data_IF_271409898828
#
_entry.id   IF_271409898828
#
_cell.length_a   1.000
_cell.length_b   1.000
_cell.length_c   1.000
_cell.angle_alpha   90.00
_cell.angle_beta   90.00
_cell.angle_gamma   90.00
#
_symmetry.space_group_name_H-M   'P 1'
#
loop_
_entity.id
_entity.type
_entity.pdbx_description
1 polymer ?
#
# COMPACT_ATOMS: atom_id res chain seq x y z
N UNK A 1 24.60 -23.18 -7.34
CA UNK A 1 23.57 -22.83 -6.12
C UNK A 1 23.38 -21.61 -7.09
N UNK A 2 22.33 -21.23 -6.68
CA UNK A 2 21.99 -19.87 -7.31
C UNK A 2 21.85 -18.85 -5.78
N UNK A 3 22.09 -17.78 -5.69
CA UNK A 3 22.79 -17.16 -4.85
C UNK A 3 21.09 -15.92 -4.79
N UNK A 4 20.22 -15.65 -3.90
CA UNK A 4 19.70 -14.46 -3.67
C UNK A 4 20.30 -13.41 -3.29
N UNK A 5 19.71 -12.23 -3.54
CA UNK A 5 20.26 -10.99 -3.17
C UNK A 5 19.52 -10.02 -2.59
N UNK A 6 19.39 -9.65 -2.00
CA UNK A 6 18.40 -8.38 -1.45
C UNK A 6 18.07 -7.14 -1.93
N UNK A 7 16.90 -7.09 -2.64
CA UNK A 7 16.86 -5.59 -3.55
C UNK A 7 17.03 -4.34 -2.95
N UNK A 8 18.01 -3.75 -3.34
CA UNK A 8 18.57 -2.09 -3.13
C UNK A 8 18.12 -1.12 -3.25
N UNK A 9 17.06 -1.10 -4.72
CA UNK A 9 16.77 -0.20 -5.34
C UNK A 9 15.33 0.64 -4.55
N UNK A 10 14.73 0.18 -3.77
CA UNK A 10 13.86 0.59 -3.52
C UNK A 10 13.64 1.94 -3.14
N UNK A 11 12.33 2.67 -3.21
CA UNK A 11 12.40 4.30 -3.52
C UNK A 11 12.27 4.64 -1.68
N UNK A 12 13.64 5.65 -1.89
CA UNK A 12 13.89 6.10 -0.42
C UNK A 12 13.13 6.57 0.74
N UNK A 13 12.59 6.22 1.86
CA UNK A 13 11.36 7.21 2.26
C UNK A 13 10.19 7.76 1.72
N UNK A 14 9.83 6.58 0.19
CA UNK A 14 8.84 7.35 -0.01
C UNK A 14 7.01 7.17 0.97
N UNK A 15 7.61 6.78 2.11
CA UNK A 15 6.22 6.88 3.19
C UNK A 15 6.92 7.51 4.41
N UNK A 16 7.26 8.60 4.64
CA UNK A 16 7.19 8.99 5.76
C UNK A 16 6.94 9.63 6.68
N UNK A 17 7.67 9.49 8.07
CA UNK A 17 6.19 9.04 9.08
C UNK A 17 5.66 7.55 9.33
N UNK A 18 5.41 6.74 8.86
CA UNK A 18 4.51 5.23 9.21
C UNK A 18 5.74 4.37 10.13
N UNK A 19 5.71 4.83 11.27
CA UNK A 19 6.18 4.31 12.66
C UNK A 19 4.95 3.47 12.48
N UNK A 20 4.51 2.57 11.99
CA UNK A 20 4.11 1.66 12.02
C UNK A 20 3.98 -0.06 11.78
N UNK A 21 4.20 -1.21 12.16
CA UNK A 21 4.29 -2.24 11.52
C UNK A 21 2.39 -2.83 11.05
N UNK A 22 2.67 -3.75 10.33
CA UNK A 22 1.87 -4.87 9.03
C UNK A 22 2.14 -5.81 9.77
N UNK A 23 1.32 -7.00 9.87
CA UNK A 23 1.70 -7.89 10.32
C UNK A 23 1.93 -8.65 8.79
N UNK A 24 3.53 -9.31 8.81
CA UNK A 24 3.54 -9.92 7.48
C UNK A 24 3.57 -11.46 7.92
N UNK A 25 2.87 -11.88 6.68
CA UNK A 25 2.60 -13.62 6.70
C UNK A 25 3.00 -13.87 5.22
N UNK A 26 3.81 -14.92 4.99
CA UNK A 26 4.48 -15.64 4.13
C UNK A 26 4.02 -16.91 3.61
N UNK A 27 3.10 -17.20 2.76
CA UNK A 27 3.28 -18.66 2.19
C UNK A 27 3.85 -18.95 0.93
N UNK A 28 4.60 -20.05 1.05
CA UNK A 28 5.32 -20.75 -0.43
C UNK A 28 3.73 -21.64 -0.76
N UNK A 29 3.18 -21.25 -1.86
CA UNK A 29 2.20 -21.48 -2.62
C UNK A 29 2.61 -22.09 -3.96
N UNK A 30 3.96 -22.54 -4.77
CA UNK A 30 4.44 -22.95 -5.54
C UNK A 30 4.63 -24.08 -5.30
N UNK A 31 3.56 -24.55 -6.48
CA UNK A 31 3.10 -26.16 -7.25
C UNK A 31 4.65 -26.81 -7.36
N UNK A 32 5.39 -26.28 -8.22
CA UNK A 32 6.68 -26.67 -8.61
C UNK A 32 7.85 -25.73 -7.89
N UNK A 33 8.65 -25.69 -7.04
CA UNK A 33 9.48 -25.75 -5.91
C UNK A 33 10.94 -25.72 -6.80
N UNK A 34 11.26 -25.90 -7.93
CA UNK A 34 12.56 -26.18 -8.68
C UNK A 34 12.66 -24.95 -8.92
N UNK A 35 13.80 -24.07 -8.23
CA UNK A 35 14.51 -22.83 -9.17
C UNK A 35 14.89 -22.85 -10.65
N UNK A 36 15.60 -23.79 -10.98
CA UNK A 36 15.82 -24.04 -12.15
C UNK A 36 15.43 -24.96 -13.20
N UNK A 37 14.98 -24.41 -14.35
CA UNK A 37 14.75 -25.73 -15.32
C UNK A 37 15.33 -25.10 -16.80
N UNK A 38 16.06 -26.45 -16.75
CA UNK A 38 16.95 -26.29 -18.49
C UNK A 38 16.06 -27.26 -19.42
N UNK A 39 15.93 -26.61 -20.71
CA UNK A 39 14.72 -27.22 -21.74
C UNK A 39 15.20 -28.34 -22.52
N UNK A 40 16.68 -27.53 -22.80
CA UNK A 40 17.46 -28.37 -23.85
C UNK A 40 18.72 -29.32 -23.32
N UNK A 41 18.68 -29.40 -21.76
CA UNK A 41 20.61 -30.47 -21.24
C UNK A 41 19.45 -31.50 -21.19
N UNK A 42 20.27 -32.69 -21.13
CA UNK A 42 20.27 -34.25 -20.39
C UNK A 42 20.80 -33.87 -19.36
N UNK A 43 20.83 -32.57 -18.50
CA UNK A 43 20.78 -31.89 -17.41
C UNK A 43 19.28 -32.12 -16.46
N UNK A 44 19.11 -32.93 -15.53
CA UNK A 44 18.00 -32.41 -14.66
C UNK A 44 19.15 -32.56 -13.20
N UNK A 45 19.62 -31.02 -12.64
CA UNK A 45 19.89 -31.05 -11.44
C UNK A 45 18.90 -30.57 -10.49
N UNK A 46 18.52 -30.82 -9.19
CA UNK A 46 18.05 -30.35 -8.10
C UNK A 46 18.94 -29.28 -7.48
N UNK A 47 18.45 -27.88 -7.96
CA UNK A 47 19.83 -27.26 -7.50
C UNK A 47 19.08 -26.79 -6.31
N UNK A 48 19.78 -26.39 -5.29
CA UNK A 48 19.62 -25.97 -3.71
C UNK A 48 19.95 -24.47 -4.28
N UNK A 49 18.83 -23.85 -2.87
CA UNK A 49 18.83 -22.67 -2.90
C UNK A 49 18.78 -22.36 -1.47
N UNK A 50 19.56 -21.30 -1.61
CA UNK A 50 20.29 -20.79 0.10
C UNK A 50 20.14 -19.23 -0.14
N UNK A 51 19.52 -18.61 0.82
CA UNK A 51 18.62 -19.11 1.52
C UNK A 51 16.85 -19.94 1.07
N UNK A 52 16.28 -20.25 1.60
CA UNK A 52 15.39 -20.41 1.23
C UNK A 52 13.95 -19.76 0.95
N UNK A 53 13.04 -19.84 -0.37
CA UNK A 53 12.72 -18.70 -1.26
C UNK A 53 11.94 -17.98 -0.44
N UNK A 54 11.08 -18.35 0.74
CA UNK A 54 10.17 -17.96 1.49
C UNK A 54 11.11 -17.20 2.25
N UNK A 55 12.19 -17.64 3.04
CA UNK A 55 12.83 -16.97 3.77
C UNK A 55 13.19 -15.74 3.67
N UNK A 56 14.05 -15.93 2.19
CA UNK A 56 14.44 -14.55 1.61
C UNK A 56 13.78 -13.86 1.00
N UNK A 57 12.29 -13.77 0.84
CA UNK A 57 11.05 -13.27 -0.07
C UNK A 57 10.21 -12.49 1.83
N UNK A 58 10.69 -13.09 2.85
CA UNK A 58 10.67 -12.50 4.07
C UNK A 58 11.40 -11.48 4.60
N UNK A 59 12.34 -11.68 4.35
CA UNK A 59 13.44 -10.87 4.88
C UNK A 59 13.77 -9.61 3.65
N UNK A 60 13.29 -10.00 2.43
CA UNK A 60 13.76 -8.96 1.75
C UNK A 60 12.45 -7.69 1.47
N UNK A 61 11.75 -8.44 1.86
CA UNK A 61 10.57 -7.79 2.08
C UNK A 61 10.20 -6.72 2.87
N UNK A 62 10.64 -7.35 3.95
CA UNK A 62 10.87 -6.41 5.09
C UNK A 62 11.86 -5.52 4.85
N UNK A 63 13.28 -5.46 4.43
CA UNK A 63 13.84 -4.82 4.23
C UNK A 63 13.50 -3.55 3.20
N UNK A 64 12.86 -3.87 1.47
CA UNK A 64 12.07 -3.32 1.26
C UNK A 64 11.12 -2.35 2.00
N UNK A 65 10.28 -2.61 2.56
CA UNK A 65 9.14 -1.99 2.81
C UNK A 65 10.06 -1.08 4.08
N UNK A 66 10.76 -1.28 4.73
CA UNK A 66 11.59 -0.57 5.68
C UNK A 66 12.49 1.16 4.59
N UNK A 67 12.86 0.20 3.49
CA UNK A 67 13.59 1.74 2.67
C UNK A 67 12.42 2.39 2.50
N UNK A 68 11.26 2.25 2.02
CA UNK A 68 10.12 2.87 1.35
C UNK A 68 9.71 4.14 2.92
N UNK A 69 10.19 3.45 4.40
CA UNK A 69 9.43 4.53 5.29
C UNK A 69 8.78 3.70 6.27
N UNK A 70 8.39 2.37 6.13
CA UNK A 70 7.54 1.19 6.94
C UNK A 70 7.60 0.15 7.43
N UNK A 71 7.52 -0.24 8.34
CA UNK A 71 8.17 -1.76 8.57
C UNK A 71 7.14 -2.80 8.38
N UNK A 72 7.73 -3.91 8.25
CA UNK A 72 6.42 -5.39 8.41
C UNK A 72 6.99 -6.26 9.23
N UNK A 73 6.33 -6.61 10.14
CA UNK A 73 6.55 -7.21 11.13
C UNK A 73 5.68 -8.89 11.30
N UNK A 74 6.76 -9.97 11.84
CA UNK A 74 6.30 -11.02 12.23
C UNK A 74 5.19 -11.00 13.38
N UNK A 75 5.23 -10.64 14.49
CA UNK A 75 4.85 -10.61 16.02
C UNK A 75 4.41 -9.49 15.92
N UNK A 76 3.95 -8.27 15.71
CA UNK A 76 3.20 -7.22 16.10
C UNK A 76 1.49 -7.34 16.35
N UNK A 77 0.52 -7.01 17.26
CA UNK A 77 -0.48 -7.13 17.06
C UNK A 77 -0.88 -5.50 16.34
N UNK A 78 -0.90 -5.76 15.37
CA UNK A 78 -1.74 -5.39 14.47
C UNK A 78 -3.26 -5.40 14.01
N UNK A 79 -3.93 -4.74 13.40
CA UNK A 79 -5.15 -4.58 12.92
C UNK A 79 -5.04 -4.84 11.56
N UNK A 80 -4.06 -5.20 10.93
CA UNK A 80 -3.80 -5.86 9.13
C UNK A 80 -3.07 -6.76 9.21
N UNK A 81 -3.16 -7.23 8.43
CA UNK A 81 -2.03 -8.71 7.90
C UNK A 81 -2.12 -8.34 6.19
N UNK A 82 -0.40 -8.34 5.72
CA UNK A 82 -0.05 -8.34 4.28
C UNK A 82 0.36 -10.04 4.52
N UNK A 83 -0.72 -10.17 3.73
CA UNK A 83 -0.58 -11.91 3.17
C UNK A 83 -0.31 -11.72 1.57
N UNK A 84 1.22 -12.61 1.86
CA UNK A 84 1.62 -12.74 0.38
C UNK A 84 1.80 -14.43 0.04
N UNK A 85 1.65 -14.55 -1.49
CA UNK A 85 1.57 -16.07 -1.70
C UNK A 85 2.74 -16.14 -2.42
N UNK A 86 3.93 -17.00 -2.52
CA UNK A 86 4.61 -17.48 -3.77
C UNK A 86 4.33 -18.09 -4.44
N UNK A 87 3.61 -17.88 -5.84
CA UNK A 87 2.96 -18.42 -6.83
C UNK A 87 4.34 -19.15 -8.22
N UNK A 88 5.21 -18.55 -8.35
CA UNK A 88 6.20 -18.63 -8.79
C UNK A 88 7.43 -17.85 -8.56
N UNK A 89 8.64 -18.34 -9.12
CA UNK A 89 9.93 -18.30 -8.44
C UNK A 89 10.76 -18.69 -8.90
N UNK A 90 11.19 -19.17 -10.06
CA UNK A 90 12.30 -19.79 -11.16
C UNK A 90 12.93 -19.48 -11.65
N UNK A 91 14.09 -19.48 -12.85
CA UNK A 91 14.86 -19.14 -14.06
C UNK A 91 15.07 -20.46 -14.28
N UNK A 92 14.61 -19.91 -16.02
CA UNK A 92 14.59 -20.93 -17.28
C UNK A 92 15.58 -20.88 -17.97
N UNK A 93 16.27 -21.81 -18.75
CA UNK A 93 17.18 -21.55 -19.59
C UNK A 93 16.98 -22.51 -20.59
N UNK A 94 16.78 -21.68 -21.96
CA UNK A 94 16.15 -22.07 -23.20
C UNK A 94 17.58 -21.75 -24.52
N UNK A 95 18.13 -22.71 -25.07
CA UNK A 95 19.46 -22.67 -26.00
C UNK A 95 19.23 -21.73 -26.89
N UNK A 96 19.52 -20.60 -26.90
CA UNK A 96 19.38 -19.72 -27.89
C UNK A 96 18.19 -18.36 -28.26
N UNK A 97 18.78 -18.54 -26.31
CA UNK A 97 17.28 -17.74 -25.64
C UNK A 97 17.40 -16.97 -24.40
N UNK A 98 18.73 -18.11 -23.93
CA UNK A 98 19.41 -17.74 -22.56
C UNK A 98 18.28 -17.69 -21.67
N UNK A 99 18.65 -16.57 -20.26
CA UNK A 99 18.17 -17.27 -18.74
C UNK A 99 16.72 -16.40 -19.32
N UNK A 100 15.67 -17.05 -18.61
CA UNK A 100 14.64 -15.98 -18.31
C UNK A 100 14.26 -16.36 -16.83
N UNK A 101 14.15 -15.27 -15.65
CA UNK A 101 13.62 -14.96 -14.39
C UNK A 101 12.08 -15.01 -14.50
N UNK A 102 11.32 -16.04 -13.86
CA UNK A 102 10.26 -15.67 -13.41
C UNK A 102 9.47 -15.55 -11.94
N UNK A 103 9.01 -14.23 -11.37
CA UNK A 103 8.61 -14.02 -10.14
C UNK A 103 7.28 -14.08 -9.97
N UNK A 104 6.42 -14.66 -9.15
CA UNK A 104 4.81 -14.18 -9.08
C UNK A 104 4.41 -14.17 -7.85
N UNK A 105 3.80 -12.98 -7.28
CA UNK A 105 3.82 -12.69 -5.96
C UNK A 105 2.07 -12.35 -5.96
N UNK A 106 1.30 -13.11 -5.06
CA UNK A 106 -0.33 -12.72 -4.75
C UNK A 106 0.28 -11.73 -3.93
N UNK A 107 -0.66 -11.13 -3.42
CA UNK A 107 -0.81 -10.08 -2.10
C UNK A 107 -2.34 -9.92 -1.57
N UNK A 108 -2.72 -9.86 -0.36
CA UNK A 108 -3.61 -9.91 0.20
C UNK A 108 -3.43 -9.13 1.60
N UNK A 109 -4.58 -8.19 1.66
CA UNK A 109 -4.92 -7.69 3.48
C UNK A 109 -6.00 -8.20 4.01
N UNK A 110 -5.88 -8.42 5.36
CA UNK A 110 -6.98 -8.99 5.99
C UNK A 110 -7.09 -7.88 7.66
N UNK A 111 -8.11 -7.71 7.73
CA UNK A 111 -8.42 -7.04 8.99
C UNK A 111 -8.36 -8.23 10.29
N UNK A 112 -8.34 -7.45 11.61
CA UNK A 112 -8.04 -8.45 12.68
C UNK A 112 -8.92 -9.42 12.54
N UNK A 113 -10.14 -9.13 12.23
CA UNK A 113 -11.34 -10.51 12.09
C UNK A 113 -10.69 -11.62 10.96
N UNK A 114 -10.14 -11.18 10.29
CA UNK A 114 -9.30 -11.92 9.16
C UNK A 114 -10.79 -11.81 8.05
N UNK A 115 -11.27 -10.35 7.68
CA UNK A 115 -11.97 -10.52 6.63
C UNK A 115 -10.80 -9.72 5.57
N UNK A 116 -11.01 -10.10 4.39
CA UNK A 116 -10.32 -9.40 3.23
C UNK A 116 -10.58 -7.82 3.24
N UNK A 117 -10.18 -6.96 3.46
CA UNK A 117 -10.06 -5.71 3.03
C UNK A 117 -9.18 -5.11 1.99
N UNK A 118 -8.40 -5.93 1.34
CA UNK A 118 -7.54 -5.77 -0.06
C UNK A 118 -7.45 -6.85 -0.81
N UNK A 119 -8.91 -7.21 -1.89
CA UNK A 119 -8.22 -8.32 -2.47
C UNK A 119 -7.08 -8.44 -2.86
N UNK A 120 -7.10 -10.00 -3.54
CA UNK A 120 -5.57 -10.82 -3.62
C UNK A 120 -5.17 -10.06 -4.86
N UNK A 121 -4.08 -9.51 -5.19
CA UNK A 121 -3.69 -9.07 -6.49
C UNK A 121 -2.11 -9.69 -6.42
N UNK A 122 -1.76 -9.48 -8.32
CA UNK A 122 -1.29 -10.35 -8.89
C UNK A 122 0.16 -9.53 -9.33
N UNK A 123 1.29 -9.48 -7.99
CA UNK A 123 2.10 -8.89 -8.53
C UNK A 123 3.65 -9.56 -9.47
N UNK A 124 3.67 -9.84 -10.22
CA UNK A 124 4.47 -10.70 -11.52
C UNK A 124 5.79 -10.13 -12.40
N UNK A 125 7.06 -9.98 -11.76
CA UNK A 125 7.86 -9.55 -12.48
C UNK A 125 8.48 -10.88 -13.35
N UNK A 126 9.11 -10.48 -14.65
CA UNK A 126 9.91 -11.20 -15.32
C UNK A 126 11.26 -10.44 -15.44
N UNK A 127 12.40 -11.17 -15.97
CA UNK A 127 13.86 -10.58 -16.69
C UNK A 127 14.17 -11.63 -17.58
N UNK A 128 14.67 -11.40 -18.81
CA UNK A 128 15.24 -12.25 -19.89
C UNK A 128 16.61 -11.49 -20.12
N UNK A 129 17.70 -12.83 -19.86
CA UNK A 129 19.30 -12.23 -20.61
C UNK A 129 19.34 -13.49 -21.62
N UNK A 130 19.77 -12.76 -22.98
CA UNK A 130 19.81 -13.70 -23.91
C UNK A 130 21.73 -14.19 -24.04
N UNK A 131 22.43 -13.15 -23.09
CA UNK A 131 23.35 -13.79 -23.03
C UNK A 131 23.93 -14.89 -21.67
N UNK A 132 24.94 -15.98 -21.62
CA UNK A 132 24.84 -16.85 -21.13
C UNK A 132 24.89 -18.25 -21.49
N UNK A 133 25.87 -19.10 -20.94
CA UNK A 133 25.78 -20.68 -20.63
C UNK A 133 24.61 -21.13 -19.81
N UNK A 134 24.19 -22.38 -20.07
CA UNK A 134 23.38 -23.21 -19.29
C UNK A 134 24.21 -23.46 -17.80
N UNK A 135 25.05 -23.32 -17.77
CA UNK A 135 25.97 -23.55 -16.51
C UNK A 135 26.27 -22.23 -15.59
N UNK A 136 26.31 -21.01 -16.29
CA UNK A 136 26.04 -20.01 -15.60
C UNK A 136 25.39 -19.49 -14.55
N UNK A 137 25.61 -20.44 -13.17
CA UNK A 137 24.71 -20.11 -12.19
C UNK A 137 24.69 -18.70 -11.72
N UNK A 138 26.05 -18.08 -12.37
CA UNK A 138 25.73 -16.19 -11.39
C UNK A 138 24.98 -15.38 -12.32
N UNK A 139 24.74 -15.58 -13.81
CA UNK A 139 23.73 -15.15 -14.98
C UNK A 139 22.31 -14.85 -14.02
N UNK A 140 22.05 -16.81 -13.79
CA UNK A 140 20.48 -17.14 -13.35
C UNK A 140 20.38 -16.56 -12.11
N UNK A 141 21.13 -16.53 -11.60
CA UNK A 141 21.14 -15.63 -9.90
C UNK A 141 20.70 -14.45 -10.41
N UNK A 142 21.37 -13.70 -11.10
CA UNK A 142 21.21 -11.92 -10.99
C UNK A 142 19.82 -12.36 -11.86
N UNK A 143 19.29 -12.73 -12.99
CA UNK A 143 17.97 -12.69 -14.06
C UNK A 143 16.92 -12.97 -12.90
N UNK A 144 17.21 -14.05 -12.23
CA UNK A 144 15.55 -14.14 -10.78
C UNK A 144 15.80 -13.46 -9.91
N UNK A 145 16.56 -12.39 -9.61
CA UNK A 145 16.93 -11.59 -8.28
C UNK A 145 16.56 -10.23 -9.36
N UNK A 146 17.03 -10.04 -10.57
CA UNK A 146 16.00 -8.84 -11.09
C UNK A 146 14.66 -9.01 -11.53
N UNK A 147 14.27 -10.38 -12.13
CA UNK A 147 12.70 -10.87 -11.70
C UNK A 147 12.08 -10.65 -10.32
N UNK A 148 12.29 -10.65 -9.72
CA UNK A 148 11.90 -10.53 -8.19
C UNK A 148 12.07 -8.88 -7.99
N UNK A 149 12.81 -8.66 -8.10
CA UNK A 149 13.04 -6.74 -8.34
C UNK A 149 11.96 -6.39 -8.54
N UNK A 150 11.38 -6.39 -10.13
CA UNK A 150 10.07 -6.34 -11.02
C UNK A 150 8.88 -6.62 -10.31
N UNK A 151 8.83 -7.55 -9.69
CA UNK A 151 7.98 -8.07 -9.08
C UNK A 151 7.65 -7.38 -7.70
N UNK A 152 8.54 -6.95 -7.10
CA UNK A 152 8.55 -5.95 -5.99
C UNK A 152 8.01 -4.58 -6.35
N UNK A 153 7.94 -4.19 -7.39
CA UNK A 153 7.83 -2.50 -7.98
C UNK A 153 6.53 -2.51 -8.44
N UNK A 154 5.91 -3.83 -8.57
CA UNK A 154 4.65 -3.98 -9.27
C UNK A 154 3.58 -4.45 -8.02
N UNK A 155 3.97 -4.38 -6.78
CA UNK A 155 3.37 -4.15 -5.78
C UNK A 155 2.23 -3.05 -5.31
N UNK A 156 1.09 -3.13 -4.94
CA UNK A 156 0.59 -1.75 -4.91
C UNK A 156 0.98 -1.32 -3.68
N UNK A 157 2.18 -0.58 -3.34
CA UNK A 157 2.38 -0.31 -2.11
C UNK A 157 1.67 1.17 -1.50
N UNK A 158 1.10 1.99 -2.37
CA UNK A 158 0.65 2.24 -1.94
C UNK A 158 -1.21 2.47 -1.25
N UNK A 159 -1.35 1.46 -1.77
CA UNK A 159 -2.71 0.67 -1.43
C UNK A 159 -1.92 -0.35 0.11
N UNK A 160 -0.84 -0.98 0.51
CA UNK A 160 -0.49 -1.35 1.38
C UNK A 160 -0.13 0.07 2.57
N UNK A 161 0.33 1.04 2.29
CA UNK A 161 0.53 2.14 2.67
C UNK A 161 -0.44 3.08 3.41
N UNK A 162 -1.70 3.01 2.78
CA UNK A 162 -3.55 3.11 2.96
C UNK A 162 -3.55 2.51 4.07
N UNK A 163 -3.70 1.19 3.99
CA UNK A 163 -4.26 0.17 5.21
C UNK A 163 -3.29 0.39 6.41
N UNK A 164 -1.98 0.83 6.44
CA UNK A 164 -0.52 1.05 7.73
C UNK A 164 -1.65 2.22 8.09
N UNK A 165 -1.87 3.45 7.23
CA UNK A 165 -2.04 4.73 7.77
C UNK A 165 -3.36 4.38 8.39
N UNK A 166 -4.44 3.25 7.77
CA UNK A 166 -5.59 3.28 8.55
C UNK A 166 -5.36 2.11 10.02
N UNK A 167 -4.66 1.49 10.12
CA UNK A 167 -4.22 0.93 11.42
C UNK A 167 -3.56 1.68 12.44
N UNK A 168 -3.37 2.64 11.91
CA UNK A 168 -2.03 3.35 12.88
C UNK A 168 -2.84 4.32 13.20
N UNK A 169 -3.44 4.84 12.21
CA UNK A 169 -4.41 5.96 13.15
C UNK A 169 -4.80 5.29 14.49
N UNK A 170 -4.57 5.93 15.35
CA UNK A 170 -5.34 5.35 16.85
C UNK A 170 -6.47 5.14 16.10
N UNK A 171 -7.33 4.02 16.64
CA UNK A 171 -8.70 3.79 16.23
C UNK A 171 -9.21 4.64 17.07
N UNK A 172 -9.56 5.59 16.07
CA UNK A 172 -10.12 7.20 16.36
C UNK A 172 -10.73 6.70 18.47
N UNK A 173 -10.05 6.58 18.95
CA UNK A 173 -10.32 6.81 20.10
C UNK A 173 -9.69 8.30 21.08
N UNK A 174 -8.76 8.88 19.96
CA UNK A 174 -8.56 10.24 19.84
C UNK A 174 -9.51 11.21 18.89
N UNK A 175 -10.21 10.15 18.07
CA UNK A 175 -11.42 10.46 17.82
C UNK A 175 -12.72 9.97 18.65
N UNK A 176 -12.78 9.79 19.32
CA UNK A 176 -13.69 8.89 20.70
C UNK A 176 -12.72 10.44 21.43
N UNK A 177 -12.84 11.39 20.74
CA UNK A 177 -12.87 12.18 22.15
C UNK A 177 -14.21 12.44 22.49
N UNK A 178 -14.00 12.25 24.04
CA UNK A 178 -14.80 11.98 24.39
C UNK A 178 -16.01 13.59 24.05
N UNK A 179 -17.35 12.75 23.78
CA UNK A 179 -18.46 13.71 23.98
C UNK A 179 -18.74 14.72 25.27
N UNK A 180 -18.40 16.03 24.98
CA UNK A 180 -18.76 16.85 25.75
C UNK A 180 -19.73 17.36 25.97
N UNK A 181 -20.59 17.32 26.80
CA UNK A 181 -22.32 17.07 27.38
C UNK A 181 -22.85 17.98 25.89
N UNK A 182 -23.86 17.04 25.36
CA UNK A 182 -24.45 17.40 23.53
C UNK A 182 -24.39 16.41 23.29
N UNK A 183 -24.90 15.47 23.26
CA UNK A 183 -25.30 14.20 22.56
C UNK A 183 -26.21 14.61 21.39
N UNK A 184 -25.84 15.70 20.52
CA UNK A 184 -26.09 15.75 18.98
C UNK A 184 -26.07 14.81 18.04
N UNK A 185 -27.04 13.99 17.29
CA UNK A 185 -27.33 12.94 15.71
C UNK A 185 -26.09 13.55 15.16
N UNK A 186 -25.51 14.57 15.07
CA UNK A 186 -24.98 15.03 14.04
C UNK A 186 -23.59 15.38 14.50
N UNK A 187 -22.83 14.96 15.91
CA UNK A 187 -21.56 14.21 15.99
C UNK A 187 -21.33 13.45 15.45
N UNK A 188 -22.05 12.23 14.84
CA UNK A 188 -21.44 11.24 14.39
C UNK A 188 -22.18 11.21 13.36
N UNK A 189 -21.82 11.71 12.47
CA UNK A 189 -22.76 11.68 10.70
C UNK A 189 -21.95 11.01 10.14
N UNK A 190 -22.77 10.25 9.25
CA UNK A 190 -21.90 8.99 8.30
C UNK A 190 -21.90 9.91 7.02
N UNK A 191 -20.89 9.73 6.48
CA UNK A 191 -20.86 10.17 5.27
C UNK A 191 -20.27 9.87 4.18
N UNK A 192 -20.57 9.49 2.96
CA UNK A 192 -20.11 8.91 1.87
C UNK A 192 -18.94 9.61 1.31
N UNK A 193 -17.60 9.43 0.72
CA UNK A 193 -16.78 10.11 0.28
C UNK A 193 -16.25 9.34 -0.85
N UNK A 194 -15.93 10.23 -2.23
CA UNK A 194 -15.64 10.27 -3.08
C UNK A 194 -14.87 11.42 -4.39
N UNK A 195 -13.70 10.68 -3.92
CA UNK A 195 -12.37 11.46 -3.79
C UNK A 195 -11.54 11.18 -5.32
N UNK A 196 -11.32 12.00 -6.38
CA UNK A 196 -10.69 11.08 -7.30
C UNK A 196 -10.01 12.56 -7.99
N UNK A 197 -8.49 12.14 -8.65
CA UNK A 197 -7.76 13.02 -9.35
C UNK A 197 -7.25 13.13 -10.75
N UNK A 198 -7.09 14.05 -11.41
CA UNK A 198 -6.29 13.57 -12.91
C UNK A 198 -5.05 14.49 -12.61
N UNK A 199 -3.71 13.95 -12.89
CA UNK A 199 -3.32 11.99 -12.87
C UNK A 199 -4.18 11.66 -11.68
N UNK A 200 -4.43 10.31 -11.48
CA UNK A 200 -4.91 9.54 -10.00
C UNK A 200 -3.59 9.60 -9.28
N UNK A 201 -3.47 8.81 -8.07
CA UNK A 201 -2.89 8.65 -7.31
C UNK A 201 -2.00 10.09 -6.49
N UNK A 202 -2.79 10.63 -6.60
CA UNK A 202 -2.34 12.03 -5.85
C UNK A 202 -2.60 11.86 -3.84
N UNK A 203 -2.35 12.10 -3.03
CA UNK A 203 -2.36 11.72 -1.41
C UNK A 203 -3.09 13.13 -1.17
N UNK A 204 -4.22 12.63 -0.44
CA UNK A 204 -5.56 13.27 -0.08
C UNK A 204 -5.12 13.50 1.19
N UNK A 205 -5.49 14.73 2.15
CA UNK A 205 -5.28 15.23 3.00
C UNK A 205 -6.50 16.64 3.74
N UNK A 206 -7.18 15.89 4.72
CA UNK A 206 -8.42 16.75 5.03
C UNK A 206 -8.22 17.39 6.43
N UNK A 207 -9.09 18.56 6.74
CA UNK A 207 -9.20 18.81 7.82
C UNK A 207 -11.16 19.89 8.40
N UNK A 208 -11.02 20.18 9.87
CA UNK A 208 -12.26 20.94 9.96
C UNK A 208 -11.67 22.37 10.23
N UNK A 209 -12.38 23.04 9.13
CA UNK A 209 -11.73 24.40 9.72
C UNK A 209 -13.50 25.28 10.29
N UNK A 210 -12.92 25.59 11.28
CA UNK A 210 -14.44 26.71 11.95
C UNK A 210 -14.49 27.72 12.07
N UNK A 211 -15.24 28.66 12.31
CA UNK A 211 -15.41 30.21 12.46
C UNK A 211 -16.03 30.19 14.15
N UNK A 212 -17.25 29.36 14.36
CA UNK A 212 -17.86 29.09 15.73
C UNK A 212 -16.90 28.77 16.65
N UNK A 213 -16.88 29.30 18.29
CA UNK A 213 -16.11 28.62 19.15
C UNK A 213 -16.35 26.68 19.46
N UNK A 214 -17.31 27.29 19.34
CA UNK A 214 -18.11 25.28 19.49
C UNK A 214 -17.44 24.33 18.64
N UNK A 215 -16.84 24.47 17.96
CA UNK A 215 -16.19 23.51 17.02
C UNK A 215 -15.09 23.86 16.79
N UNK A 216 -14.19 23.10 17.26
CA UNK A 216 -12.57 23.29 16.88
C UNK A 216 -11.93 22.72 15.42
N UNK A 217 -11.50 24.23 15.45
CA UNK A 217 -10.40 23.63 14.02
C UNK A 217 -9.23 22.72 14.19
N UNK A 218 -9.01 21.88 12.95
CA UNK A 218 -8.38 20.60 13.28
C UNK A 218 -6.93 20.78 12.19
N UNK A 219 -6.46 20.08 13.02
CA UNK A 219 -5.08 19.81 12.13
C UNK A 219 -5.15 18.92 11.00
N UNK A 220 -4.06 19.19 9.78
CA UNK A 220 -4.42 18.45 8.38
C UNK A 220 -4.48 16.85 9.11
N UNK A 221 -4.92 16.06 7.86
CA UNK A 221 -4.85 14.44 8.24
C UNK A 221 -4.71 14.11 7.17
N UNK A 222 -3.79 12.80 6.56
CA UNK A 222 -3.78 12.19 5.32
C UNK A 222 -5.57 11.31 5.38
N UNK A 223 -5.90 11.28 4.51
CA UNK A 223 -6.83 10.66 3.93
C UNK A 223 -6.59 9.37 3.31
N UNK A 224 -6.43 9.49 2.33
CA UNK A 224 -5.88 8.15 1.30
C UNK A 224 -5.26 8.74 -0.08
N UNK A 225 -4.77 7.43 -1.03
CA UNK A 225 -4.20 8.01 -2.24
C UNK A 225 -5.69 8.18 -3.24
N UNK A 226 -5.71 9.19 -4.13
CA UNK A 226 -6.81 8.84 -5.24
C UNK A 226 -6.71 7.97 -6.22
N UNK A 227 -7.72 7.10 -6.83
CA UNK A 227 -9.24 7.73 -6.42
C UNK A 227 -9.73 7.12 -4.93
N UNK A 228 -10.35 7.59 -4.34
CA UNK A 228 -10.59 7.17 -2.85
C UNK A 228 -12.30 6.83 -2.67
N UNK A 229 -12.82 6.28 -2.71
CA UNK A 229 -14.16 6.07 -1.94
C UNK A 229 -14.45 5.04 -1.08
N UNK A 230 -15.16 5.78 0.21
CA UNK A 230 -15.53 5.41 1.32
C UNK A 230 -16.54 5.82 2.02
N UNK A 231 -17.14 5.16 2.74
CA UNK A 231 -18.26 5.40 3.67
C UNK A 231 -17.61 5.87 4.89
N UNK A 232 -17.84 6.77 6.04
CA UNK A 232 -17.21 7.10 7.14
C UNK A 232 -17.66 7.76 8.19
N UNK A 233 -17.56 7.83 9.35
CA UNK A 233 -18.11 8.29 10.36
C UNK A 233 -17.69 9.61 10.83
N UNK A 234 -18.03 10.45 10.77
CA UNK A 234 -17.27 11.71 11.05
C UNK A 234 -17.77 12.17 12.65
N UNK A 235 -16.42 12.49 13.56
CA UNK A 235 -16.79 13.27 15.00
C UNK A 235 -16.04 14.30 15.08
N UNK A 236 -17.23 15.23 14.41
CA UNK A 236 -17.11 16.57 14.81
C UNK A 236 -17.65 17.09 16.08
N UNK A 237 -16.68 17.47 17.43
CA UNK A 237 -17.42 17.67 18.76
C UNK A 237 -17.91 19.25 18.62
N UNK A 238 -19.04 19.15 19.19
CA UNK A 238 -19.70 20.13 19.06
C UNK A 238 -20.75 21.11 17.79
N UNK A 239 -20.53 20.27 17.09
CA UNK A 239 -21.57 20.74 15.57
C UNK A 239 -22.83 20.20 15.76
N UNK A 240 -23.86 21.25 15.35
CA UNK A 240 -24.96 21.28 15.17
C UNK A 240 -25.21 21.73 14.13
N UNK A 241 -27.05 21.12 13.89
CA UNK A 241 -27.38 22.06 12.48
C UNK A 241 -27.55 23.54 12.58
N UNK A 242 -27.46 24.12 13.57
CA UNK A 242 -27.37 25.65 13.56
C UNK A 242 -25.89 26.04 13.52
N UNK A 243 -24.90 25.54 13.71
CA UNK A 243 -23.49 26.19 13.33
C UNK A 243 -22.82 25.18 12.08
N UNK A 244 -23.17 24.40 11.74
CA UNK A 244 -22.79 23.82 10.23
C UNK A 244 -22.12 24.54 9.87
N UNK A 245 -23.17 25.72 8.97
CA UNK A 245 -22.70 26.80 7.69
C UNK A 245 -21.47 27.89 8.47
N UNK A 246 -21.20 27.12 9.68
CA UNK A 246 -19.62 28.05 10.10
C UNK A 246 -18.33 27.21 9.62
N UNK A 247 -18.97 25.80 9.68
CA UNK A 247 -17.74 24.90 9.60
C UNK A 247 -17.82 23.90 8.60
N UNK A 248 -16.69 23.65 7.97
CA UNK A 248 -16.23 23.30 6.82
C UNK A 248 -15.09 22.44 6.48
N UNK A 249 -15.29 21.43 5.75
CA UNK A 249 -13.99 20.26 5.59
C UNK A 249 -12.98 20.92 4.20
N UNK A 250 -12.19 21.33 4.88
CA UNK A 250 -10.89 21.53 3.76
C UNK A 250 -10.47 20.20 3.32
N UNK A 251 -10.15 19.93 1.90
CA UNK A 251 -9.37 18.72 1.58
C UNK A 251 -8.42 19.14 0.34
N UNK A 252 -7.21 18.78 0.81
CA UNK A 252 -5.79 18.59 0.28
C UNK A 252 -5.46 17.82 -0.85
N UNK A 253 -5.39 17.83 -2.38
CA UNK A 253 -4.11 17.21 -3.03
C UNK A 253 -3.31 17.10 -3.46
N UNK A 254 -2.60 16.47 -2.87
CA UNK A 254 -1.12 16.72 -3.72
C UNK A 254 -0.28 15.67 -4.25
N UNK A 255 0.58 15.80 -5.08
CA UNK A 255 1.23 14.89 -6.26
C UNK A 255 2.63 15.27 -6.42
N UNK A 256 3.60 14.71 -6.65
CA UNK A 256 4.83 14.89 -7.03
C UNK A 256 5.38 15.38 -8.22
N UNK A 257 5.67 16.80 -8.74
CA UNK A 257 6.03 17.12 -9.90
C UNK A 257 4.34 17.88 -10.43
N UNK A 258 3.33 18.19 -9.68
CA UNK A 258 2.26 18.53 -9.92
C UNK A 258 1.94 19.81 -8.45
N UNK A 259 0.69 21.34 -8.61
CA UNK A 259 0.58 21.97 -7.93
C UNK A 259 0.10 21.27 -6.48
N UNK A 260 0.02 21.49 -5.44
CA UNK A 260 -1.33 21.21 -4.67
C UNK A 260 -2.24 21.55 -4.57
N UNK A 261 -3.58 21.14 -5.25
CA UNK A 261 -4.91 21.84 -4.62
C UNK A 261 -5.89 21.42 -3.40
N UNK A 262 -6.61 22.54 -3.78
CA UNK A 262 -7.59 22.76 -2.67
C UNK A 262 -8.95 22.93 -2.74
N UNK A 263 -9.80 22.15 -1.94
CA UNK A 263 -10.81 22.04 -2.13
C UNK A 263 -11.76 22.37 -0.56
N UNK A 264 -12.92 22.86 -0.42
CA UNK A 264 -13.82 23.42 1.11
C UNK A 264 -14.83 23.46 0.38
N UNK A 265 -15.47 22.52 1.54
CA UNK A 265 -17.11 21.96 1.41
C UNK A 265 -17.67 22.43 2.46
N UNK A 266 -18.38 23.09 2.78
CA UNK A 266 -19.66 23.19 3.48
C UNK A 266 -20.20 22.52 4.23
N UNK A 267 -20.45 22.45 5.84
CA UNK A 267 -20.25 21.08 6.44
C UNK A 267 -22.07 20.99 6.25
N UNK A 268 -22.62 21.91 6.11
CA UNK A 268 -24.22 21.65 5.99
C UNK A 268 -24.54 21.14 4.73
N UNK A 269 -24.33 21.85 3.67
CA UNK A 269 -24.43 20.72 2.58
C UNK A 269 -23.53 19.49 2.71
N UNK A 270 -22.93 19.24 3.00
CA UNK A 270 -22.42 17.65 2.97
C UNK A 270 -23.09 16.92 4.52
N UNK A 271 -23.96 17.11 5.81
CA UNK A 271 -24.55 16.87 6.08
C UNK A 271 -25.80 16.56 5.17
N UNK A 272 -26.57 17.62 4.47
CA UNK A 272 -27.98 17.37 3.80
C UNK A 272 -27.51 16.18 2.57
N UNK A 273 -26.61 16.34 1.93
CA UNK A 273 -26.03 15.50 1.35
C UNK A 273 -25.52 13.82 1.33
N UNK A 274 -25.20 14.03 2.75
CA UNK A 274 -24.58 12.80 3.13
C UNK A 274 -23.35 12.39 2.17
N UNK A 275 -22.91 13.18 1.36
CA UNK A 275 -21.76 13.15 0.58
C UNK A 275 -20.45 13.95 0.28
N UNK A 276 -19.34 13.45 0.52
CA UNK A 276 -18.07 14.47 -0.05
C UNK A 276 -17.64 13.98 -1.65
N UNK A 277 -18.33 14.43 -2.65
CA UNK A 277 -18.00 13.90 -4.14
C UNK A 277 -16.82 14.77 -4.83
N UNK A 278 -15.90 14.57 -5.45
CA UNK A 278 -14.82 15.72 -5.89
C UNK A 278 -14.05 14.83 -6.96
N UNK A 279 -13.91 15.81 -8.07
CA UNK A 279 -12.13 15.58 -8.65
C UNK A 279 -11.61 16.85 -8.67
N UNK A 280 -10.30 16.58 -8.31
CA UNK A 280 -8.86 16.92 -8.24
C UNK A 280 -8.16 17.18 -9.83
N UNK A 281 -8.10 18.48 -9.93
CA UNK A 281 -7.48 18.47 -11.42
C UNK A 281 -5.96 19.18 -11.36
N UNK A 282 -5.03 18.13 -10.90
CA UNK A 282 -3.96 18.81 -10.48
C UNK A 282 -2.59 19.54 -11.62
N UNK A 283 -2.38 20.23 -11.62
CA UNK A 283 -1.73 21.11 -12.77
C UNK A 283 -0.29 20.91 -12.10
N UNK A 284 0.50 20.60 -13.49
CA UNK A 284 2.05 20.25 -13.86
C UNK A 284 3.17 21.65 -12.71
N UNK A 285 3.81 21.43 -12.18
CA UNK A 285 4.81 22.37 -11.37
C UNK A 285 6.31 22.72 -12.42
N UNK A 286 5.77 23.80 -13.11
CA UNK A 286 6.87 24.14 -14.08
C UNK A 286 8.13 24.52 -14.19
#
# INVERSE_FOLDING_TARGET
MISLELVKDAPANKYVNLDYGIRLNIQDARGDKRMIQIYDASYSADYRVDPEVKDFVEESLRQYARTMGFALEADVSTDYMLQVFIKEFHVDYLSGKGWTGTVTLDVEIYDHDRKIVYPRTSAKGRFSDSSGAPQNFTEASRVVNEAYANALEKIDWDRVAFFLHRASSPKNEANKQVTGEGNTALEHLTIHWSIQSRPAGADCYWRVKSSTPNVKNQNERYLAPTPYESTETFDIKGLTYNNAGDVQVEIRCSKAGYMDQKKVFDMLSVIDEKEISTMFVLVKDE
#
